data_IF_079366797323
#
_entry.id   IF_079366797323
#
_cell.length_a   1.000
_cell.length_b   1.000
_cell.length_c   1.000
_cell.angle_alpha   90.00
_cell.angle_beta   90.00
_cell.angle_gamma   90.00
#
_symmetry.space_group_name_H-M   'P 1'
#
loop_
_entity.id
_entity.type
_entity.pdbx_description
1 polymer ?
#
# COMPACT_ATOMS: atom_id res chain seq x y z
N UNK A 1 -2.15 -2.97 16.21
CA UNK A 1 -3.28 -3.30 15.48
C UNK A 1 -3.29 -4.44 15.20
N UNK A 2 -4.64 -4.45 14.35
CA UNK A 2 -4.52 -6.21 13.92
C UNK A 2 -4.98 -6.13 12.45
N UNK A 3 -4.45 -6.91 12.04
CA UNK A 3 -4.64 -7.04 10.41
C UNK A 3 -5.44 -7.96 10.70
N UNK A 4 -6.45 -8.11 9.59
CA UNK A 4 -7.46 -9.39 9.32
C UNK A 4 -7.81 -9.42 7.54
N UNK A 5 -7.92 -10.75 7.51
CA UNK A 5 -8.12 -10.88 6.42
C UNK A 5 -9.41 -12.13 6.24
N UNK A 6 -10.03 -12.04 5.25
CA UNK A 6 -11.25 -12.25 5.28
C UNK A 6 -11.84 -13.30 4.41
N UNK A 7 -12.42 -14.64 4.90
CA UNK A 7 -11.80 -16.04 3.97
C UNK A 7 -12.88 -15.80 2.54
N UNK A 8 -12.21 -15.88 1.38
CA UNK A 8 -13.08 -15.80 0.20
C UNK A 8 -13.79 -14.97 -0.36
N UNK A 9 -13.67 -13.41 0.19
CA UNK A 9 -14.79 -12.31 0.61
C UNK A 9 -15.54 -12.48 -1.21
N UNK A 10 -15.00 -11.70 -1.93
CA UNK A 10 -15.33 -11.70 -3.26
C UNK A 10 -16.41 -12.91 -3.82
N UNK A 11 -16.07 -14.36 -3.56
CA UNK A 11 -16.58 -15.44 -4.06
C UNK A 11 -17.96 -15.59 -2.85
N UNK A 12 -18.10 -15.34 -1.69
CA UNK A 12 -18.86 -15.71 -0.57
C UNK A 12 -19.31 -14.12 -0.27
N UNK A 13 -19.98 -13.04 -1.16
CA UNK A 13 -20.28 -12.02 -0.63
C UNK A 13 -22.25 -12.52 -0.90
N UNK A 14 -23.01 -12.83 0.32
CA UNK A 14 -24.33 -13.00 0.20
C UNK A 14 -25.31 -12.09 -0.41
N UNK A 15 -25.57 -12.71 -1.75
CA UNK A 15 -26.83 -11.47 -3.03
C UNK A 15 -27.71 -10.97 -1.80
N UNK A 16 -28.27 -11.32 -1.30
CA UNK A 16 -29.36 -10.86 -0.01
C UNK A 16 -28.50 -9.82 0.43
N UNK A 17 -27.15 -9.73 0.89
CA UNK A 17 -26.70 -8.59 1.64
C UNK A 17 -25.76 -7.63 0.93
N UNK A 18 -25.89 -8.36 -0.51
CA UNK A 18 -25.71 -6.86 -1.57
C UNK A 18 -27.14 -6.10 -1.74
N UNK A 19 -28.25 -7.39 -1.92
CA UNK A 19 -29.28 -6.27 -2.22
C UNK A 19 -29.59 -5.14 -1.17
N UNK A 20 -29.70 -5.73 0.05
CA UNK A 20 -29.92 -4.99 1.28
C UNK A 20 -28.78 -3.67 1.23
N UNK A 21 -27.48 -4.09 0.69
CA UNK A 21 -26.38 -2.81 0.97
C UNK A 21 -26.89 -1.55 -0.15
N UNK A 22 -27.56 -1.94 -1.19
CA UNK A 22 -27.91 -1.32 -2.56
C UNK A 22 -29.03 0.02 -1.97
N UNK A 23 -29.72 -1.02 -1.47
CA UNK A 23 -31.36 -0.13 -1.17
C UNK A 23 -30.94 0.98 0.00
N UNK A 24 -30.10 0.84 1.37
CA UNK A 24 -29.48 1.64 2.05
C UNK A 24 -28.93 2.61 1.75
N UNK A 25 -27.99 2.48 0.45
CA UNK A 25 -26.94 3.26 -0.43
C UNK A 25 -28.03 3.97 -0.79
N UNK A 26 -29.46 4.44 -0.92
CA UNK A 26 -30.43 4.53 -1.49
C UNK A 26 -30.21 4.54 -3.25
N UNK A 27 -29.48 3.59 -3.85
CA UNK A 27 -29.54 3.23 -5.15
C UNK A 27 -30.87 3.14 -5.98
N UNK A 28 -31.33 3.62 -6.95
CA UNK A 28 -32.08 4.24 -7.59
C UNK A 28 -32.76 2.69 -7.61
N UNK A 29 -33.81 1.91 -7.80
CA UNK A 29 -34.53 0.67 -8.20
C UNK A 29 -34.37 0.35 -9.72
N UNK A 30 -34.49 0.57 -10.22
CA UNK A 30 -33.91 0.61 -11.82
C UNK A 30 -32.81 0.29 -11.58
N UNK A 31 -31.57 0.83 -11.24
CA UNK A 31 -30.17 0.02 -11.03
C UNK A 31 -30.12 -1.23 -10.18
N UNK A 32 -31.22 -1.41 -9.27
CA UNK A 32 -31.16 -2.54 -8.88
C UNK A 32 -31.86 -3.87 -9.42
N UNK A 33 -32.43 -3.45 -9.56
CA UNK A 33 -33.42 -4.51 -10.68
C UNK A 33 -32.44 -5.19 -11.99
N UNK A 34 -31.74 -4.26 -12.86
CA UNK A 34 -30.56 -4.06 -13.83
C UNK A 34 -29.58 -5.25 -12.73
N UNK A 35 -29.27 -4.79 -12.09
CA UNK A 35 -27.88 -5.63 -11.22
C UNK A 35 -28.58 -7.13 -11.03
N UNK A 36 -29.71 -7.24 -10.17
CA UNK A 36 -30.36 -8.16 -10.09
C UNK A 36 -30.41 -9.68 -11.33
N UNK A 37 -30.99 -8.60 -12.63
CA UNK A 37 -31.06 -9.50 -13.72
C UNK A 37 -29.43 -10.05 -14.42
N UNK A 38 -28.51 -8.83 -13.92
CA UNK A 38 -27.09 -9.45 -14.63
C UNK A 38 -26.78 -10.83 -13.58
N UNK A 39 -27.24 -11.18 -12.54
CA UNK A 39 -26.80 -12.39 -11.58
C UNK A 39 -28.01 -13.33 -11.67
N UNK A 40 -29.15 -12.77 -12.29
CA UNK A 40 -30.10 -14.29 -12.48
C UNK A 40 -29.42 -15.15 -13.54
N UNK A 41 -29.94 -16.31 -12.88
CA UNK A 41 -29.42 -17.40 -14.38
C UNK A 41 -27.86 -17.74 -13.80
N UNK A 42 -26.88 -16.93 -13.60
CA UNK A 42 -25.57 -17.27 -13.68
C UNK A 42 -24.95 -18.58 -13.76
N UNK A 43 -24.65 -19.46 -14.91
CA UNK A 43 -23.88 -20.64 -14.60
C UNK A 43 -22.22 -20.16 -14.67
N UNK A 44 -21.94 -20.99 -14.58
CA UNK A 44 -20.11 -21.60 -14.84
C UNK A 44 -19.95 -22.92 -14.64
N UNK A 45 -18.88 -23.11 -15.54
CA UNK A 45 -18.19 -24.64 -15.51
C UNK A 45 -16.60 -24.33 -15.02
N UNK A 46 -15.94 -25.79 -15.02
CA UNK A 46 -14.42 -25.85 -14.87
C UNK A 46 -13.95 -26.32 -15.77
N UNK A 47 -12.95 -25.48 -16.26
CA UNK A 47 -11.81 -26.57 -17.51
C UNK A 47 -11.18 -27.42 -16.78
N UNK A 48 -10.84 -28.36 -17.16
CA UNK A 48 -10.01 -29.28 -16.88
C UNK A 48 -9.20 -29.34 -18.17
N UNK A 49 -7.70 -30.54 -17.98
CA UNK A 49 -6.84 -30.64 -18.63
C UNK A 49 -7.30 -31.95 -19.42
N UNK A 50 -8.83 -32.32 -19.76
CA UNK A 50 -9.38 -33.62 -20.10
C UNK A 50 -10.31 -32.52 -20.96
N UNK A 51 -11.94 -32.61 -19.98
CA UNK A 51 -12.67 -32.10 -20.21
C UNK A 51 -13.68 -30.50 -19.59
N UNK A 52 -14.20 -30.45 -19.94
CA UNK A 52 -15.19 -28.99 -19.12
C UNK A 52 -16.34 -29.86 -18.31
N UNK A 53 -16.10 -29.83 -17.33
CA UNK A 53 -17.49 -30.03 -16.47
C UNK A 53 -18.68 -29.41 -16.72
N UNK A 54 -20.00 -30.84 -16.87
CA UNK A 54 -21.23 -29.85 -16.69
C UNK A 54 -21.56 -28.18 -15.93
N UNK A 55 -22.31 -27.60 -16.68
CA UNK A 55 -22.60 -26.26 -16.14
C UNK A 55 -23.52 -26.58 -14.84
N UNK A 56 -23.09 -25.10 -13.99
CA UNK A 56 -23.86 -25.26 -12.84
C UNK A 56 -23.79 -23.73 -11.95
N UNK A 57 -25.05 -23.47 -11.56
CA UNK A 57 -25.50 -22.38 -10.97
C UNK A 57 -24.85 -21.65 -9.93
N UNK A 58 -24.20 -20.27 -9.94
CA UNK A 58 -23.55 -19.41 -8.96
C UNK A 58 -24.58 -18.26 -8.78
N UNK A 59 -24.96 -19.11 -7.33
CA UNK A 59 -26.11 -17.86 -6.16
C UNK A 59 -25.51 -17.72 -5.15
N UNK A 60 -24.28 -17.43 -5.02
CA UNK A 60 -23.01 -16.64 -3.65
C UNK A 60 -22.00 -15.85 -4.83
N UNK A 61 -21.92 -14.58 -3.94
CA UNK A 61 -20.64 -14.05 -4.58
C UNK A 61 -20.64 -13.19 -5.53
N UNK A 62 -19.52 -12.10 -5.99
CA UNK A 62 -19.65 -11.73 -6.87
C UNK A 62 -18.57 -12.16 -7.91
N UNK A 63 -19.52 -11.12 -9.42
CA UNK A 63 -18.17 -12.11 -10.27
C UNK A 63 -16.84 -10.92 -10.51
N UNK A 64 -16.02 -12.00 -11.05
CA UNK A 64 -14.41 -11.54 -11.06
C UNK A 64 -14.41 -10.86 -11.91
N UNK A 65 -13.88 -9.60 -11.97
CA UNK A 65 -13.28 -9.34 -13.61
C UNK A 65 -14.27 -8.66 -14.09
N UNK A 66 -15.80 -8.54 -13.41
CA UNK A 66 -16.96 -7.44 -13.42
C UNK A 66 -16.11 -5.87 -13.37
N UNK A 67 -16.36 -4.82 -14.37
CA UNK A 67 -16.38 -3.79 -13.28
C UNK A 67 -16.84 -2.91 -12.63
N UNK A 68 -18.29 -3.70 -12.20
CA UNK A 68 -18.98 -3.26 -11.36
C UNK A 68 -18.77 -4.29 -9.71
N UNK A 69 -18.24 -5.43 -9.71
CA UNK A 69 -17.51 -6.02 -8.40
C UNK A 69 -17.19 -5.29 -8.11
N UNK A 70 -15.81 -4.40 -7.73
CA UNK A 70 -15.06 -3.75 -6.55
C UNK A 70 -16.18 -2.78 -5.97
N UNK A 71 -16.97 -1.77 -6.82
CA UNK A 71 -17.77 -0.92 -6.26
C UNK A 71 -19.17 -1.86 -5.60
N UNK A 72 -19.29 -3.09 -5.62
CA UNK A 72 -20.74 -3.78 -5.32
C UNK A 72 -19.89 -3.99 -3.97
N UNK A 73 -18.66 -4.49 -3.81
CA UNK A 73 -18.05 -5.07 -2.87
C UNK A 73 -17.91 -3.50 -1.86
N UNK A 74 -17.25 -2.76 -2.17
CA UNK A 74 -17.16 -1.57 -1.34
C UNK A 74 -18.28 -1.08 -0.96
N UNK A 75 -19.24 -1.21 -1.44
CA UNK A 75 -20.62 -0.79 -0.75
C UNK A 75 -21.16 -1.69 0.33
N UNK A 76 -21.02 -3.00 0.03
CA UNK A 76 -21.29 -3.76 1.33
C UNK A 76 -20.69 -3.92 2.21
N UNK A 77 -19.12 -3.63 2.33
CA UNK A 77 -18.59 -3.53 3.17
C UNK A 77 -19.00 -2.31 3.68
N UNK A 78 -19.23 -0.66 3.32
CA UNK A 78 -19.28 -0.25 4.04
C UNK A 78 -20.63 -0.03 4.60
N UNK A 79 -21.20 -0.41 4.45
CA UNK A 79 -22.76 -0.80 4.69
C UNK A 79 -22.63 -1.80 5.82
N UNK A 80 -21.85 -2.94 5.99
CA UNK A 80 -21.79 -4.16 6.85
C UNK A 80 -20.82 -3.40 8.18
N UNK A 81 -19.81 -2.47 7.85
CA UNK A 81 -18.82 -2.04 8.77
C UNK A 81 -19.29 -0.64 9.80
N UNK A 82 -20.68 -0.20 8.95
CA UNK A 82 -20.98 1.02 9.01
C UNK A 82 -20.67 1.43 10.39
N UNK A 83 -21.77 0.62 11.48
CA UNK A 83 -21.80 1.22 13.25
C UNK A 83 -20.40 0.78 13.81
N UNK A 84 -19.45 0.34 13.05
CA UNK A 84 -18.24 -0.46 13.71
C UNK A 84 -16.89 0.94 13.39
N UNK A 85 -17.10 1.24 11.90
CA UNK A 85 -16.29 2.59 11.11
C UNK A 85 -16.09 3.68 12.85
N UNK A 86 -14.74 3.89 12.92
CA UNK A 86 -15.03 4.89 13.81
C UNK A 86 -13.84 5.74 12.92
N UNK A 87 -13.47 6.81 13.44
CA UNK A 87 -12.46 8.12 12.71
C UNK A 87 -11.07 7.26 12.59
N UNK A 88 -10.39 7.86 11.68
CA UNK A 88 -9.21 7.31 10.48
C UNK A 88 -7.88 7.50 11.74
N UNK A 89 -7.08 6.82 12.34
CA UNK A 89 -7.05 5.68 11.79
C UNK A 89 -7.36 4.24 12.92
N UNK A 90 -8.40 4.19 13.44
CA UNK A 90 -9.17 3.21 14.48
C UNK A 90 -9.26 2.51 13.39
N UNK A 91 -9.83 2.29 12.68
CA UNK A 91 -10.54 1.57 11.19
C UNK A 91 -10.13 2.09 9.88
N UNK A 92 -9.49 1.09 9.47
CA UNK A 92 -9.16 1.30 8.29
C UNK A 92 -9.67 -0.11 7.11
N UNK A 93 -10.20 -0.02 6.26
CA UNK A 93 -10.80 -0.79 5.25
C UNK A 93 -9.92 -0.01 3.78
N UNK A 94 -9.82 -1.57 3.97
CA UNK A 94 -9.28 -1.25 2.01
C UNK A 94 -9.42 -2.62 1.46
N UNK A 95 -10.43 -2.99 0.21
CA UNK A 95 -11.10 -3.95 -0.25
C UNK A 95 -11.30 -4.92 1.10
N UNK A 96 -10.83 -6.27 0.86
CA UNK A 96 -10.89 -7.04 1.66
C UNK A 96 -9.84 -7.25 2.73
N UNK A 97 -8.71 -6.39 2.74
CA UNK A 97 -8.54 -5.82 3.70
C UNK A 97 -8.60 -4.90 5.09
N UNK A 98 -9.03 -5.53 5.84
CA UNK A 98 -8.87 -4.63 7.13
C UNK A 98 -8.04 -4.07 8.33
N UNK A 99 -7.86 -2.99 9.06
CA UNK A 99 -7.43 -2.97 10.10
C UNK A 99 -7.57 -2.02 11.22
N UNK A 100 -7.74 -2.88 12.08
CA UNK A 100 -7.89 -2.57 13.39
C UNK A 100 -7.08 -1.23 14.55
N UNK A 101 -7.23 -0.48 14.91
CA UNK A 101 -6.18 0.10 15.75
C UNK A 101 -6.49 0.36 16.49
N UNK A 102 -5.91 0.51 17.96
CA UNK A 102 -6.18 1.07 19.23
C UNK A 102 -5.47 1.07 20.28
N UNK A 103 -5.14 2.23 21.68
CA UNK A 103 -4.49 2.34 22.29
C UNK A 103 -4.02 1.32 23.28
N UNK A 104 -4.93 0.40 23.53
CA UNK A 104 -4.81 -0.52 24.52
C UNK A 104 -5.46 -2.35 23.42
N UNK A 105 -4.69 -3.03 24.25
CA UNK A 105 -5.26 -4.52 23.57
C UNK A 105 -6.70 -4.69 24.11
N UNK A 106 -7.15 -4.27 25.39
CA UNK A 106 -8.24 -4.60 25.19
C UNK A 106 -9.38 -3.98 24.54
N UNK A 107 -9.19 -2.56 24.12
CA UNK A 107 -9.67 -1.85 22.67
C UNK A 107 -9.42 -2.80 21.73
N UNK A 108 -8.77 -3.27 21.41
CA UNK A 108 -8.30 -3.79 20.19
C UNK A 108 -9.25 -5.34 20.01
N UNK A 109 -9.02 -5.97 20.91
CA UNK A 109 -10.21 -7.24 21.66
C UNK A 109 -11.31 -6.89 21.30
N UNK A 110 -11.70 -5.95 21.71
CA UNK A 110 -13.33 -5.60 21.57
C UNK A 110 -14.27 -5.10 20.73
N UNK A 111 -13.16 -3.99 19.81
CA UNK A 111 -13.38 -3.94 18.54
C UNK A 111 -13.12 -5.05 16.91
N UNK A 112 -12.45 -5.80 17.53
CA UNK A 112 -12.23 -7.29 16.76
C UNK A 112 -13.22 -7.95 16.88
N UNK A 113 -13.77 -8.58 18.35
CA UNK A 113 -15.13 -9.49 18.68
C UNK A 113 -15.97 -8.63 17.93
N UNK A 114 -16.26 -7.60 17.97
CA UNK A 114 -17.58 -6.87 17.46
C UNK A 114 -17.37 -6.94 15.83
N UNK A 115 -16.34 -6.52 15.07
CA UNK A 115 -16.18 -6.93 13.60
C UNK A 115 -16.16 -8.43 13.22
N UNK A 116 -15.98 -9.58 14.00
CA UNK A 116 -16.32 -10.60 14.04
C UNK A 116 -18.02 -10.80 13.88
N UNK A 117 -18.63 -10.64 14.96
CA UNK A 117 -20.07 -10.66 14.80
C UNK A 117 -20.90 -10.03 13.91
N UNK A 118 -20.13 -8.65 13.84
CA UNK A 118 -21.25 -7.99 12.72
C UNK A 118 -20.87 -8.76 11.08
N UNK A 119 -19.97 -9.15 10.97
CA UNK A 119 -19.48 -9.89 9.85
C UNK A 119 -20.16 -11.08 9.47
N UNK A 120 -19.82 -11.81 10.64
CA UNK A 120 -20.39 -13.11 10.44
C UNK A 120 -21.79 -13.63 10.78
N UNK A 121 -22.82 -12.63 11.19
CA UNK A 121 -23.83 -12.70 11.04
C UNK A 121 -24.77 -12.36 10.16
N UNK A 122 -23.70 -11.31 8.76
CA UNK A 122 -24.09 -11.28 7.40
C UNK A 122 -23.49 -12.47 6.52
N UNK A 123 -22.88 -13.77 7.02
CA UNK A 123 -22.56 -14.44 6.22
C UNK A 123 -20.89 -14.49 5.49
N UNK A 124 -20.30 -13.17 6.67
CA UNK A 124 -18.81 -13.36 6.24
C UNK A 124 -18.02 -14.08 6.92
N UNK A 125 -16.58 -14.12 6.93
CA UNK A 125 -16.22 -15.24 7.67
C UNK A 125 -14.50 -14.37 7.98
N UNK A 126 -14.07 -14.06 8.96
CA UNK A 126 -12.08 -13.69 8.95
C UNK A 126 -11.76 -15.01 9.41
N UNK A 127 -10.72 -14.61 8.67
CA UNK A 127 -9.33 -15.89 8.81
C UNK A 127 -8.71 -15.91 10.54
N UNK A 128 -8.90 -17.01 10.72
CA UNK A 128 -8.10 -16.64 12.42
C UNK A 128 -6.84 -17.12 12.03
N UNK A 129 -6.49 -17.87 10.66
CA UNK A 129 -4.75 -18.22 10.74
C UNK A 129 -4.16 -17.05 9.83
N UNK A 130 -4.39 -16.03 9.73
CA UNK A 130 -4.36 -15.21 8.40
C UNK A 130 -4.91 -13.72 9.10
N UNK A 131 -5.39 -13.25 10.18
CA UNK A 131 -5.15 -12.55 10.79
C UNK A 131 -4.33 -12.46 12.06
N UNK A 132 -3.38 -10.82 12.00
CA UNK A 132 -2.19 -10.93 12.69
C UNK A 132 -2.28 -9.84 13.65
N UNK A 133 -1.87 -9.84 14.56
CA UNK A 133 -1.29 -8.73 15.41
C UNK A 133 -0.11 -8.37 15.60
N UNK A 134 0.12 -7.15 15.71
CA UNK A 134 1.16 -5.85 15.69
C UNK A 134 1.51 -5.18 16.59
N UNK A 135 2.20 -4.99 17.70
CA UNK A 135 2.13 -3.94 18.76
C UNK A 135 3.06 -2.67 18.13
N UNK A 136 2.84 -1.89 18.28
CA UNK A 136 3.74 -0.48 17.70
C UNK A 136 4.31 0.17 18.92
N UNK A 137 4.83 -0.30 19.55
CA UNK A 137 5.46 0.54 20.82
C UNK A 137 6.82 1.47 20.40
N UNK A 138 5.77 2.67 20.26
CA UNK A 138 6.85 4.46 20.26
C UNK A 138 7.17 4.79 21.59
N UNK A 139 6.40 4.17 22.44
CA UNK A 139 6.92 4.78 24.11
C UNK A 139 7.58 3.21 25.22
N UNK A 140 9.01 3.86 25.45
CA UNK A 140 9.67 2.47 26.01
C UNK A 140 8.91 2.23 27.48
N UNK A 141 7.61 2.56 28.27
CA UNK A 141 7.29 2.43 29.40
C UNK A 141 5.85 1.23 29.95
N UNK A 142 5.26 1.13 29.10
CA UNK A 142 4.42 0.15 29.12
C UNK A 142 3.81 -1.29 28.85
N UNK A 143 4.60 -2.62 28.87
CA UNK A 143 4.21 -3.38 28.47
C UNK A 143 2.90 -3.89 29.27
N UNK A 144 1.65 -3.98 29.08
CA UNK A 144 0.18 -4.10 28.98
C UNK A 144 0.75 -5.56 28.99
N UNK A 145 0.74 -6.63 29.54
CA UNK A 145 0.63 -8.33 29.63
C UNK A 145 -0.94 -8.65 29.32
N UNK A 146 -1.11 -9.55 28.42
CA UNK A 146 -2.01 -10.46 27.88
C UNK A 146 -1.67 -10.42 26.17
N UNK A 147 -2.63 -11.15 25.47
CA UNK A 147 -2.46 -11.75 24.01
C UNK A 147 -4.04 -11.11 23.78
N UNK A 148 -4.01 -10.88 22.19
CA UNK A 148 -5.23 -10.38 21.54
C UNK A 148 -5.59 -11.76 20.96
N UNK A 149 -7.00 -11.95 21.07
CA UNK A 149 -7.35 -13.09 20.89
C UNK A 149 -8.58 -13.06 19.99
N UNK A 150 -9.24 -14.02 18.88
CA UNK A 150 -10.54 -13.88 18.13
C UNK A 150 -11.06 -15.28 18.56
N UNK A 151 -12.35 -15.22 18.57
CA UNK A 151 -13.33 -16.22 19.12
C UNK A 151 -12.25 -17.39 20.12
N UNK A 152 -11.61 -16.76 21.40
CA UNK A 152 -10.82 -17.68 22.35
C UNK A 152 -9.68 -17.74 21.87
N UNK A 153 -8.98 -17.94 20.34
CA UNK A 153 -7.72 -18.19 20.11
C UNK A 153 -6.90 -17.22 19.95
N UNK A 154 -5.93 -17.48 20.63
CA UNK A 154 -4.66 -16.30 20.79
C UNK A 154 -4.25 -16.41 18.91
N UNK A 155 -4.56 -14.69 18.48
CA UNK A 155 -3.80 -14.03 17.43
C UNK A 155 -2.11 -14.09 17.41
N UNK A 156 -2.25 -14.66 16.32
CA UNK A 156 -0.19 -14.00 15.95
C UNK A 156 0.21 -13.03 16.37
N UNK A 157 1.68 -13.02 17.04
CA UNK A 157 1.57 -11.82 17.10
C UNK A 157 2.71 -11.61 15.91
N UNK A 158 2.99 -10.37 15.50
CA UNK A 158 4.38 -10.58 14.29
C UNK A 158 5.10 -8.90 15.05
N UNK A 159 6.37 -9.03 14.93
CA UNK A 159 7.07 -7.50 14.65
C UNK A 159 7.29 -6.84 13.26
N UNK A 160 7.09 -7.36 11.91
CA UNK A 160 7.04 -7.30 10.69
C UNK A 160 5.35 -7.79 10.29
N UNK A 161 4.92 -6.61 9.48
CA UNK A 161 3.67 -7.22 8.46
C UNK A 161 3.74 -6.67 7.21
N UNK A 162 2.96 -7.59 6.39
CA UNK A 162 2.84 -7.25 4.98
C UNK A 162 1.11 -6.59 4.29
N UNK A 163 1.68 -5.21 4.24
CA UNK A 163 0.26 -4.05 4.37
C UNK A 163 0.39 -3.39 2.72
N UNK A 164 -1.04 -3.71 2.13
CA UNK A 164 -0.79 -2.86 0.67
C UNK A 164 0.68 -3.04 0.01
N UNK A 165 1.16 -4.09 0.38
CA UNK A 165 2.64 -4.03 -0.74
C UNK A 165 3.70 -3.57 0.23
N UNK A 166 3.31 -2.89 0.98
CA UNK A 166 4.81 -2.56 1.95
C UNK A 166 4.76 -3.41 3.16
N UNK A 167 6.29 -3.40 3.60
CA UNK A 167 6.51 -3.94 5.04
C UNK A 167 6.30 -3.25 5.90
N UNK A 168 5.51 -3.14 6.98
CA UNK A 168 5.57 -2.59 8.06
C UNK A 168 6.04 -3.33 9.23
N UNK A 169 6.87 -2.30 10.27
CA UNK A 169 7.92 -2.76 11.73
C UNK A 169 6.93 -2.10 12.31
N UNK A 170 7.06 -2.89 13.62
CA UNK A 170 6.87 -2.45 14.80
C UNK A 170 7.37 -1.35 15.34
N UNK A 171 8.78 -0.72 15.09
CA UNK A 171 9.47 -0.39 15.82
C UNK A 171 8.83 1.63 14.49
N UNK A 172 8.37 1.39 13.93
CA UNK A 172 8.28 2.41 12.81
C UNK A 172 9.16 2.49 11.60
N UNK A 173 10.68 1.61 11.99
CA UNK A 173 11.71 1.92 10.80
C UNK A 173 10.96 1.27 9.38
N UNK A 174 11.75 1.47 8.44
CA UNK A 174 11.40 1.15 6.77
C UNK A 174 12.68 0.45 6.25
N UNK A 175 13.46 -0.24 6.89
CA UNK A 175 14.87 -0.59 6.87
C UNK A 175 14.25 -2.47 6.21
N UNK A 176 12.80 -2.77 6.10
CA UNK A 176 12.39 -3.88 5.64
C UNK A 176 11.75 -3.99 4.45
N UNK A 177 11.37 -2.49 4.18
CA UNK A 177 10.04 -2.19 3.27
C UNK A 177 11.29 -1.89 2.10
N UNK A 178 12.50 -1.03 2.67
CA UNK A 178 13.65 -0.56 1.49
C UNK A 178 14.39 -1.92 0.61
N UNK A 179 14.58 -2.89 1.61
CA UNK A 179 15.28 -4.34 1.21
C UNK A 179 14.29 -4.67 0.47
N UNK A 180 12.75 -5.01 0.36
CA UNK A 180 11.65 -5.20 0.00
C UNK A 180 11.61 -4.95 -1.45
N UNK A 181 11.51 -3.69 -1.57
CA UNK A 181 11.64 -2.92 -2.80
C UNK A 181 12.79 -2.84 -3.63
N UNK A 182 13.99 -3.06 -3.38
CA UNK A 182 14.85 -3.41 -3.59
C UNK A 182 15.00 -5.04 -3.99
N UNK A 183 14.12 -5.63 -3.73
CA UNK A 183 14.45 -7.27 -4.19
C UNK A 183 13.39 -7.26 -4.87
N UNK A 184 12.19 -6.16 -5.17
CA UNK A 184 11.04 -6.05 -6.14
C UNK A 184 11.67 -5.83 -7.74
N UNK A 185 12.65 -4.59 -7.64
CA UNK A 185 13.73 -4.04 -8.36
C UNK A 185 14.47 -5.31 -9.05
N UNK A 186 15.02 -5.72 -8.49
CA UNK A 186 15.93 -7.04 -9.12
C UNK A 186 15.01 -8.12 -9.43
N UNK A 187 13.65 -8.54 -8.92
CA UNK A 187 12.74 -9.21 -9.60
C UNK A 187 12.68 -8.69 -11.11
N UNK A 188 11.92 -7.68 -11.20
CA UNK A 188 11.62 -7.09 -12.48
C UNK A 188 12.61 -7.64 -13.97
N UNK A 189 13.96 -7.11 -12.90
CA UNK A 189 15.22 -6.87 -13.68
C UNK A 189 15.53 -8.47 -14.06
N UNK A 190 15.11 -9.41 -13.34
CA UNK A 190 16.10 -10.94 -14.14
C UNK A 190 14.51 -11.01 -14.83
N UNK A 191 13.35 -10.56 -14.68
CA UNK A 191 12.50 -11.15 -15.73
C UNK A 191 12.53 -10.70 -17.00
N UNK A 192 13.19 -9.16 -17.02
CA UNK A 192 13.36 -8.87 -18.78
C UNK A 192 15.22 -9.23 -19.17
N UNK A 193 15.59 -9.82 -17.61
CA UNK A 193 16.76 -10.15 -18.14
C UNK A 193 17.05 -10.36 -20.08
N UNK A 194 16.85 -10.98 -20.11
CA UNK A 194 17.20 -11.61 -21.82
C UNK A 194 17.21 -10.58 -23.17
N UNK A 195 16.49 -9.27 -22.61
CA UNK A 195 16.31 -8.14 -23.22
C UNK A 195 17.03 -6.82 -22.99
N UNK A 196 17.48 -7.01 -21.38
CA UNK A 196 18.25 -6.22 -20.97
C UNK A 196 19.39 -6.05 -21.12
N UNK A 197 19.96 -7.65 -21.41
CA UNK A 197 21.07 -7.92 -21.60
C UNK A 197 21.43 -8.06 -23.20
N UNK A 198 20.47 -8.14 -23.90
CA UNK A 198 20.90 -8.12 -24.93
C UNK A 198 21.84 -6.98 -25.85
N UNK A 199 22.93 -7.10 -26.40
CA UNK A 199 23.65 -5.92 -27.08
C UNK A 199 22.60 -5.37 -28.27
N UNK A 200 22.00 -5.89 -28.74
CA UNK A 200 21.21 -5.63 -30.00
C UNK A 200 20.16 -4.20 -29.71
N UNK A 201 19.93 -4.06 -28.67
CA UNK A 201 18.56 -3.59 -28.03
C UNK A 201 19.31 -2.32 -27.03
N UNK A 202 18.83 -1.21 -28.30
CA UNK A 202 19.06 0.29 -27.53
C UNK A 202 19.47 0.35 -26.01
N UNK A 203 20.58 1.64 -25.47
CA UNK A 203 21.04 1.53 -24.44
C UNK A 203 19.38 2.59 -23.66
N UNK A 204 19.02 3.44 -24.67
CA UNK A 204 17.70 4.08 -24.29
C UNK A 204 16.54 3.72 -24.20
N UNK A 205 16.09 2.35 -24.99
CA UNK A 205 14.91 1.32 -24.67
C UNK A 205 15.60 0.70 -23.40
N UNK A 206 16.29 0.52 -22.91
CA UNK A 206 16.92 -0.50 -22.04
C UNK A 206 16.19 0.85 -20.62
N UNK A 207 17.27 1.97 -21.04
CA UNK A 207 16.62 2.70 -19.77
C UNK A 207 15.39 3.23 -19.63
N UNK A 208 14.27 3.40 -20.74
CA UNK A 208 13.02 2.83 -20.78
C UNK A 208 12.38 2.49 -19.80
N UNK A 209 12.21 0.88 -20.36
CA UNK A 209 12.39 -0.20 -19.03
C UNK A 209 12.74 -0.05 -18.01
N UNK A 210 13.69 0.30 -17.77
CA UNK A 210 14.07 0.66 -16.18
C UNK A 210 13.23 1.51 -15.43
N UNK A 211 12.99 2.79 -16.29
CA UNK A 211 12.08 3.74 -15.65
C UNK A 211 10.49 3.32 -15.54
N UNK A 212 10.36 2.81 -16.43
CA UNK A 212 8.56 2.16 -16.30
C UNK A 212 8.59 0.56 -15.41
N UNK A 213 9.05 -0.03 -15.31
CA UNK A 213 8.75 -1.31 -14.72
C UNK A 213 10.15 -1.61 -13.65
N UNK A 214 10.97 -1.08 -13.65
CA UNK A 214 12.67 -1.30 -12.49
C UNK A 214 11.64 -0.77 -11.44
N UNK A 215 12.32 0.99 -12.11
CA UNK A 215 12.70 1.71 -10.83
C UNK A 215 11.09 2.46 -10.24
N UNK A 216 9.54 2.04 -10.87
CA UNK A 216 8.26 2.20 -9.96
C UNK A 216 8.19 1.17 -8.96
N UNK A 217 9.07 0.05 -9.12
CA UNK A 217 8.91 -1.14 -8.34
C UNK A 217 9.68 -1.00 -7.01
N UNK A 218 10.91 -0.29 -7.29
CA UNK A 218 11.44 -0.38 -6.64
C UNK A 218 11.38 1.77 -5.44
N UNK A 219 10.55 2.02 -5.69
CA UNK A 219 9.51 3.21 -5.20
C UNK A 219 8.33 3.20 -4.86
N UNK A 220 8.24 2.25 -5.01
CA UNK A 220 6.50 2.15 -4.36
C UNK A 220 6.39 2.30 -2.85
N UNK A 221 5.47 3.31 -2.71
CA UNK A 221 5.13 3.44 -1.37
C UNK A 221 6.38 4.52 -0.94
N UNK A 222 6.93 4.67 -1.55
CA UNK A 222 8.61 5.61 -1.08
C UNK A 222 7.72 7.04 -1.15
N UNK A 223 6.94 7.64 -1.26
CA UNK A 223 6.41 8.78 -0.68
C UNK A 223 6.20 8.90 0.73
N UNK A 224 6.13 8.02 1.46
CA UNK A 224 5.79 7.96 2.78
C UNK A 224 7.00 7.55 3.59
N UNK A 225 8.17 7.70 3.29
CA UNK A 225 9.01 6.91 3.84
C UNK A 225 10.05 8.11 4.78
N UNK A 226 10.03 8.17 6.17
CA UNK A 226 11.53 9.05 6.78
C UNK A 226 12.71 8.35 6.69
N UNK A 227 13.57 8.91 5.03
CA UNK A 227 14.51 8.23 4.50
C UNK A 227 15.74 8.84 5.23
N UNK A 228 16.63 7.96 5.81
CA UNK A 228 17.96 7.90 6.08
C UNK A 228 18.79 7.99 5.07
N UNK A 229 20.28 8.52 5.18
CA UNK A 229 20.93 8.47 4.34
C UNK A 229 21.43 7.09 3.82
N UNK A 230 21.29 6.07 4.71
CA UNK A 230 22.31 4.55 4.31
C UNK A 230 20.78 4.35 3.51
N UNK A 231 19.25 4.50 3.30
CA UNK A 231 18.42 3.80 2.55
C UNK A 231 18.66 4.54 1.06
N UNK A 232 18.68 5.48 0.97
CA UNK A 232 19.41 6.20 -0.22
C UNK A 232 20.36 5.75 -0.93
N UNK A 233 21.53 5.31 0.13
CA UNK A 233 22.54 4.64 -0.66
C UNK A 233 22.14 3.36 -0.71
N UNK A 234 21.50 2.66 -0.44
CA UNK A 234 21.11 1.34 -0.66
C UNK A 234 20.18 1.12 -1.98
N UNK A 235 19.58 2.34 -2.02
CA UNK A 235 18.82 2.05 -3.42
C UNK A 235 19.94 2.56 -4.47
N UNK A 236 21.04 3.50 -4.16
CA UNK A 236 21.39 4.05 -5.77
C UNK A 236 22.18 2.90 -5.46
N UNK A 237 22.65 2.40 -4.44
CA UNK A 237 23.40 0.89 -4.87
C UNK A 237 23.16 -0.10 -5.82
N UNK A 238 21.99 -0.66 -5.37
CA UNK A 238 21.07 -1.45 -6.33
C UNK A 238 20.66 -0.86 -8.05
N UNK A 239 20.47 0.38 -7.91
CA UNK A 239 20.07 1.42 -9.43
C UNK A 239 20.99 1.16 -10.25
N UNK A 240 22.66 1.62 -9.46
CA UNK A 240 23.88 1.65 -10.53
C UNK A 240 24.68 -0.17 -10.60
N UNK A 241 24.21 -1.11 -10.15
CA UNK A 241 24.39 -2.38 -10.10
C UNK A 241 23.81 -2.61 -11.71
N UNK A 242 22.32 -2.43 -11.04
CA UNK A 242 21.63 -2.56 -12.65
C UNK A 242 22.10 -1.99 -14.22
N UNK A 243 22.22 -0.96 -13.83
CA UNK A 243 22.48 0.10 -15.13
C UNK A 243 23.94 -0.08 -15.56
N UNK A 244 24.80 -0.46 -14.37
CA UNK A 244 26.33 -1.06 -15.06
C UNK A 244 26.26 -2.30 -15.79
N UNK A 245 25.27 -3.32 -15.84
CA UNK A 245 24.57 -4.35 -16.06
C UNK A 245 24.35 -4.26 -17.54
N UNK A 246 23.20 -3.20 -17.83
CA UNK A 246 22.84 -2.73 -19.07
C UNK A 246 23.92 -2.20 -19.56
N UNK A 247 24.76 -1.63 -19.84
CA UNK A 247 25.86 -1.00 -20.19
C UNK A 247 26.87 -2.17 -20.52
N UNK A 248 27.05 -3.28 -19.94
CA UNK A 248 27.83 -4.42 -20.07
C UNK A 248 29.58 -3.63 -19.33
N UNK A 249 29.25 -3.12 -18.31
CA UNK A 249 29.97 -2.54 -17.41
C UNK A 249 30.01 -2.91 -15.75
N UNK A 250 31.46 -3.34 -15.39
CA UNK A 250 31.56 -3.35 -14.01
C UNK A 250 32.24 -2.38 -13.64
N UNK A 251 32.23 -3.04 -12.04
CA UNK A 251 32.98 -1.90 -10.71
C UNK A 251 34.24 -1.34 -11.38
N UNK A 252 35.04 -2.37 -12.19
CA UNK A 252 36.78 -2.52 -12.41
C UNK A 252 36.57 -1.50 -13.50
N UNK A 253 35.77 -0.91 -14.44
CA UNK A 253 35.72 -0.11 -15.28
C UNK A 253 36.05 1.15 -15.09
N UNK A 254 35.52 1.64 -13.90
CA UNK A 254 35.85 2.96 -13.22
C UNK A 254 35.24 4.09 -14.15
N UNK A 255 34.04 3.90 -14.85
CA UNK A 255 32.88 4.89 -15.20
C UNK A 255 32.20 5.28 -14.69
N UNK A 256 32.24 6.56 -14.74
CA UNK A 256 31.66 7.32 -13.76
C UNK A 256 29.90 7.30 -13.72
N UNK A 257 29.39 7.17 -12.78
CA UNK A 257 27.68 7.23 -12.86
C UNK A 257 27.14 7.82 -13.61
N UNK A 258 27.10 9.05 -13.59
CA UNK A 258 26.47 10.51 -14.31
C UNK A 258 26.95 9.81 -15.95
N UNK A 259 27.59 9.33 -16.39
CA UNK A 259 28.19 8.69 -17.40
C UNK A 259 27.18 7.71 -18.19
N UNK A 260 27.35 6.74 -16.71
CA UNK A 260 26.33 5.53 -17.37
C UNK A 260 24.65 6.00 -17.35
N UNK A 261 24.01 7.11 -16.19
CA UNK A 261 23.11 7.40 -16.46
C UNK A 261 23.02 8.07 -17.70
N UNK A 262 23.45 8.94 -17.67
CA UNK A 262 23.36 9.75 -19.70
C UNK A 262 23.13 8.95 -20.61
N UNK A 263 24.01 8.03 -20.66
CA UNK A 263 24.46 7.05 -21.93
C UNK A 263 23.04 5.92 -21.98
N UNK A 264 22.53 6.08 -20.79
CA UNK A 264 21.08 5.08 -20.45
C UNK A 264 20.06 5.71 -20.28
N UNK A 265 19.91 7.47 -20.55
CA UNK A 265 18.85 8.26 -20.13
C UNK A 265 17.80 8.43 -18.89
N UNK A 266 18.47 8.08 -17.79
CA UNK A 266 18.35 7.17 -16.34
C UNK A 266 18.86 8.38 -15.50
N UNK A 267 17.46 9.36 -15.01
CA UNK A 267 17.98 10.16 -13.62
C UNK A 267 17.96 9.59 -12.32
N UNK A 268 18.98 9.82 -11.63
CA UNK A 268 19.10 9.47 -10.04
C UNK A 268 18.15 9.09 -9.44
N UNK A 269 18.39 7.91 -8.66
CA UNK A 269 16.91 7.44 -8.11
C UNK A 269 16.35 7.83 -6.39
N UNK A 270 17.68 9.11 -6.39
CA UNK A 270 17.88 9.60 -5.30
C UNK A 270 16.63 10.65 -5.68
N UNK A 271 16.77 11.30 -6.67
CA UNK A 271 16.05 12.67 -7.28
C UNK A 271 14.36 12.21 -7.20
N UNK A 272 14.46 11.19 -8.06
CA UNK A 272 12.94 10.34 -7.94
C UNK A 272 12.38 10.35 -6.34
N UNK A 273 12.99 9.95 -5.70
CA UNK A 273 12.75 9.63 -4.33
C UNK A 273 11.86 11.04 -3.82
N UNK A 274 13.25 11.70 -4.17
CA UNK A 274 12.37 13.36 -3.82
C UNK A 274 11.44 13.48 -4.20
N UNK A 275 11.58 13.88 -5.75
CA UNK A 275 9.85 13.90 -6.54
C UNK A 275 8.71 13.17 -5.70
N UNK A 276 8.80 12.24 -5.46
CA UNK A 276 7.45 11.28 -5.48
C UNK A 276 7.55 11.62 -3.94
N UNK A 277 7.94 12.00 -3.16
CA UNK A 277 8.04 12.19 -1.81
C UNK A 277 7.48 14.19 -1.96
N UNK A 278 7.67 14.76 -2.52
CA UNK A 278 7.30 16.16 -2.57
C UNK A 278 5.63 15.92 -3.46
N UNK A 279 5.54 14.96 -4.47
CA UNK A 279 4.99 14.89 -5.11
C UNK A 279 3.42 14.66 -4.24
N UNK A 280 3.58 13.81 -3.38
CA UNK A 280 2.42 13.25 -2.54
C UNK A 280 2.73 14.46 -1.31
N UNK A 281 3.28 15.06 -1.05
CA UNK A 281 2.97 16.64 0.14
C UNK A 281 1.96 17.55 -0.75
N UNK A 282 2.54 17.68 -1.95
CA UNK A 282 1.35 18.77 -2.70
C UNK A 282 0.39 18.29 -2.95
N UNK A 283 0.05 16.79 -3.12
CA UNK A 283 -1.23 16.35 -2.95
C UNK A 283 -2.47 16.53 -1.31
N UNK A 284 -1.29 16.26 -0.24
CA UNK A 284 -1.95 16.46 0.94
C UNK A 284 -1.96 17.61 1.43
N UNK A 285 -1.29 18.77 1.09
CA UNK A 285 -1.38 20.21 1.31
C UNK A 285 -2.64 20.50 0.35
N UNK A 286 -2.68 20.35 -0.42
CA UNK A 286 -4.06 20.20 -1.03
C UNK A 286 -5.28 20.07 -0.80
N UNK A 287 -5.72 19.11 0.07
CA UNK A 287 -6.46 18.37 0.80
C UNK A 287 -7.59 19.43 1.50
N UNK A 288 -9.03 19.19 2.09
CA UNK A 288 -9.26 20.19 2.93
C UNK A 288 -8.59 19.99 4.53
N UNK A 289 -8.69 20.37 5.39
CA UNK A 289 -8.09 20.39 6.53
C UNK A 289 -8.63 19.49 7.59
N UNK A 290 -9.79 18.99 7.30
CA UNK A 290 -10.72 17.62 7.94
C UNK A 290 -10.19 16.16 7.35
N UNK A 291 -9.59 16.39 5.98
CA UNK A 291 -8.77 15.36 5.45
C UNK A 291 -7.87 14.61 6.21
N UNK A 292 -8.58 12.91 6.35
CA UNK A 292 -8.02 12.24 6.94
C UNK A 292 -6.36 12.17 6.56
N UNK A 293 -6.19 12.20 5.84
CA UNK A 293 -4.68 12.14 4.95
C UNK A 293 -3.81 13.68 5.73
N UNK A 294 -4.88 14.38 5.84
CA UNK A 294 -4.22 15.92 6.19
C UNK A 294 -4.06 16.13 8.08
N UNK A 295 -5.01 15.46 9.03
CA UNK A 295 -4.86 15.56 9.75
C UNK A 295 -4.92 14.45 10.46
N UNK A 296 -3.98 13.01 10.08
CA UNK A 296 -3.21 12.25 10.40
C UNK A 296 -1.66 12.57 9.94
N UNK A 297 -1.53 13.71 8.94
CA UNK A 297 -0.01 14.39 9.36
C UNK A 297 0.10 14.95 10.55
N UNK A 298 0.58 13.74 12.06
CA UNK A 298 0.83 13.83 13.12
C UNK A 298 1.40 15.58 13.48
N UNK A 299 -0.33 15.85 14.12
CA UNK A 299 -0.32 16.87 15.35
C UNK A 299 0.57 16.19 16.50
N UNK A 300 1.99 16.63 16.31
CA UNK A 300 2.63 16.53 17.87
C UNK A 300 2.09 16.80 18.73
N UNK A 301 1.79 15.71 19.62
CA UNK A 301 1.43 16.35 21.17
C UNK A 301 2.03 16.45 21.78
N UNK A 302 1.96 17.92 21.97
CA UNK A 302 2.94 19.06 22.59
C UNK A 302 3.34 18.98 23.68
N UNK A 303 3.31 17.54 23.95
CA UNK A 303 3.49 17.63 25.64
C UNK A 303 4.18 15.93 25.76
N UNK A 304 4.59 15.54 25.16
CA UNK A 304 5.41 14.61 25.10
C UNK A 304 6.75 14.73 25.28
N UNK A 305 7.77 14.51 26.76
CA UNK A 305 8.78 14.67 26.59
C UNK A 305 9.54 13.86 25.67
N UNK A 306 10.34 14.32 24.92
CA UNK A 306 11.37 13.31 24.46
C UNK A 306 12.03 12.54 25.46
N UNK A 307 12.41 11.19 25.11
CA UNK A 307 13.27 9.96 25.66
C UNK A 307 14.67 10.44 25.48
N UNK A 308 15.68 9.99 26.05
CA UNK A 308 16.58 10.26 25.78
C UNK A 308 17.20 9.85 24.72
N UNK A 309 18.15 10.20 23.71
CA UNK A 309 18.88 9.96 22.55
C UNK A 309 18.78 10.69 21.61
N UNK A 310 18.97 10.51 20.34
CA UNK A 310 18.91 11.18 19.01
C UNK A 310 17.17 11.04 18.65
N UNK A 311 16.71 11.76 17.89
CA UNK A 311 15.08 12.03 17.76
C UNK A 311 15.22 11.13 16.58
N UNK A 312 14.09 10.47 16.50
CA UNK A 312 13.72 9.63 15.33
C UNK A 312 13.74 10.41 14.20
N UNK A 313 14.11 10.59 13.00
CA UNK A 313 13.58 10.84 11.41
C UNK A 313 12.49 10.62 11.19
N UNK A 314 11.08 11.70 11.03
CA UNK A 314 9.91 12.03 10.76
C UNK A 314 10.11 12.16 9.34
N UNK A 315 8.95 11.89 8.77
CA UNK A 315 8.83 11.98 7.66
C UNK A 315 8.55 13.62 7.00
N UNK A 316 7.40 14.54 7.79
CA UNK A 316 7.40 16.00 8.08
C UNK A 316 9.19 16.04 7.65
N UNK A 317 10.06 16.11 8.40
CA UNK A 317 11.39 16.66 9.04
C UNK A 317 11.77 16.15 7.50
N UNK A 318 11.52 14.84 6.74
CA UNK A 318 12.61 14.42 5.40
C UNK A 318 11.81 15.46 4.31
N UNK A 319 10.80 15.63 4.34
CA UNK A 319 9.88 16.90 3.80
C UNK A 319 10.91 18.21 3.94
N UNK A 320 11.01 18.52 4.88
CA UNK A 320 11.37 19.82 5.16
C UNK A 320 12.98 19.89 4.77
N UNK A 321 13.64 18.51 4.75
CA UNK A 321 15.37 18.97 4.13
C UNK A 321 14.78 18.72 2.82
N UNK A 322 14.13 18.26 2.27
CA UNK A 322 13.57 17.75 0.68
C UNK A 322 13.80 19.09 -0.20
N UNK A 323 12.39 19.82 0.46
CA UNK A 323 11.88 21.67 -0.05
C UNK A 323 13.27 22.34 0.43
N UNK A 324 13.87 22.28 1.44
CA UNK A 324 15.20 23.00 1.35
C UNK A 324 16.11 22.69 0.19
N UNK A 325 16.75 21.57 0.20
CA UNK A 325 17.56 21.01 -0.95
C UNK A 325 17.56 21.62 -2.30
N UNK A 326 16.12 21.59 -2.55
CA UNK A 326 15.40 21.89 -3.54
C UNK A 326 15.26 23.23 -3.98
N UNK A 327 15.31 24.14 -2.80
CA UNK A 327 14.65 25.47 -2.95
C UNK A 327 13.63 25.28 -3.04
N UNK A 328 12.63 25.21 -2.58
CA UNK A 328 10.97 25.28 -3.02
C UNK A 328 10.34 26.02 -1.72
N UNK A 329 9.67 26.77 -1.93
CA UNK A 329 8.86 27.41 -0.76
C UNK A 329 7.33 25.85 -0.63
N UNK A 330 6.93 26.25 0.57
CA UNK A 330 5.95 24.80 0.91
C UNK A 330 4.38 25.29 0.30
N UNK A 331 4.54 27.30 0.18
CA UNK A 331 3.07 27.68 -0.21
C UNK A 331 3.05 27.31 -1.57
N UNK A 332 3.93 26.79 -2.26
CA UNK A 332 3.70 26.69 -3.93
C UNK A 332 3.11 25.09 -4.22
N UNK A 333 3.14 24.45 -3.25
CA UNK A 333 2.42 23.21 -2.84
C UNK A 333 0.74 23.10 -3.50
N UNK A 334 0.15 24.42 -2.53
CA UNK A 334 -0.99 25.34 -3.22
C UNK A 334 -1.36 25.24 -4.45
N UNK A 335 -0.74 26.04 -5.54
CA UNK A 335 -0.89 25.89 -6.75
C UNK A 335 -0.17 24.83 -7.65
N UNK A 336 -1.08 23.74 -7.80
CA UNK A 336 -0.92 22.10 -8.64
C UNK A 336 0.33 22.45 -9.87
N UNK A 337 -0.27 24.06 -10.56
CA UNK A 337 0.79 23.71 -11.98
C UNK A 337 2.40 23.99 -11.48
N UNK A 338 2.41 25.12 -10.97
CA UNK A 338 3.58 25.60 -10.25
C UNK A 338 4.27 24.68 -9.78
N UNK A 339 3.65 23.85 -8.80
CA UNK A 339 4.41 22.94 -7.96
C UNK A 339 4.52 21.82 -8.90
N UNK A 340 4.28 21.09 -9.79
CA UNK A 340 4.45 20.27 -10.65
C UNK A 340 5.96 20.38 -12.10
N UNK A 341 5.52 21.82 -11.99
CA UNK A 341 7.31 22.68 -12.58
C UNK A 341 8.46 22.28 -11.38
N UNK A 342 8.32 22.76 -10.47
CA UNK A 342 9.21 22.70 -9.56
C UNK A 342 9.88 21.45 -9.05
N UNK A 343 8.66 20.68 -8.97
CA UNK A 343 9.37 19.10 -8.56
C UNK A 343 9.68 18.34 -9.86
N UNK A 344 9.81 18.81 -10.59
CA UNK A 344 9.77 17.65 -12.10
C UNK A 344 11.35 17.72 -11.97
N UNK A 345 12.07 16.36 -12.04
CA UNK A 345 13.13 15.81 -12.47
C UNK A 345 13.21 15.06 -13.57
N UNK A 346 13.62 15.99 -14.75
CA UNK A 346 13.91 15.44 -15.63
C UNK A 346 14.61 14.53 -16.24
N UNK A 347 14.82 13.46 -17.02
CA UNK A 347 15.67 12.38 -17.76
C UNK A 347 16.96 13.08 -18.22
N UNK A 348 18.36 12.49 -18.25
CA UNK A 348 19.01 13.11 -19.09
C UNK A 348 19.13 13.06 -20.15
#
# INVERSE_FOLDING_TARGET
MVFIDLEKTYDKVPRNVMWWALENHKVPTKYITLIKDMFKNAMTFIRTCGDDTTDFPINIGLHQGSALSPYLFALVMDEVTRDIQGDIPWCMLFADDVVLVDESRAGVNRKLELLRRTLESKGFRLSRTKTEYMMCDFNTSRHEGGDVSLDGQVVVHKDIFWYLGSMLQKDGDIDEDVRHRILAGWLNWRQAFGVLCDRRVSQKLKGKFYRTAICPAMLYGAECWPTKRRHVQQLSVAEMRMLRWFCGHTRRDRVRNEAIRKKVGVAPIEEKLIQHRLRWFGHVQRRPPEAPMRSGVLKRVDKVKRGRGRPRLTWDESVKRDLKDCDISEELALDRSAWRLAINVPEP
#
